data_IF_920244347205
#
_entry.id   IF_920244347205
#
_cell.length_a   1.000
_cell.length_b   1.000
_cell.length_c   1.000
_cell.angle_alpha   90.00
_cell.angle_beta   90.00
_cell.angle_gamma   90.00
#
_symmetry.space_group_name_H-M   'P 1'
#
loop_
_entity.id
_entity.type
_entity.pdbx_description
1 polymer ?
#
# COMPACT_ATOMS: atom_id res chain seq x y z
N UNK A 1 79.80 -40.62 -46.73
CA UNK A 1 79.53 -39.52 -45.70
C UNK A 1 78.04 -39.76 -45.26
N UNK A 2 77.66 -40.30 -44.31
CA UNK A 2 76.55 -40.54 -43.91
C UNK A 2 75.86 -40.06 -43.07
N UNK A 3 74.61 -40.08 -43.50
CA UNK A 3 73.67 -38.68 -42.89
C UNK A 3 72.56 -39.57 -41.98
N UNK A 4 72.83 -39.64 -40.81
CA UNK A 4 71.79 -39.86 -39.41
C UNK A 4 70.80 -38.69 -39.38
N UNK A 5 69.58 -39.64 -39.91
CA UNK A 5 68.52 -38.80 -39.18
C UNK A 5 67.64 -39.14 -38.23
N UNK A 6 67.72 -38.97 -37.12
CA UNK A 6 66.89 -39.41 -35.81
C UNK A 6 65.68 -38.81 -35.91
N UNK A 7 64.56 -39.93 -36.23
CA UNK A 7 63.45 -39.86 -35.88
C UNK A 7 62.92 -40.25 -34.23
N UNK A 8 62.97 -39.25 -33.63
CA UNK A 8 62.49 -39.05 -32.10
C UNK A 8 60.90 -39.16 -32.47
N UNK A 9 60.35 -40.56 -32.26
CA UNK A 9 59.14 -40.93 -32.30
C UNK A 9 59.29 -40.71 -30.43
N UNK A 10 58.19 -39.73 -30.64
CA UNK A 10 57.53 -39.41 -29.19
C UNK A 10 56.32 -40.50 -29.05
N UNK A 11 56.59 -41.73 -28.33
CA UNK A 11 55.62 -42.53 -27.72
C UNK A 11 54.68 -41.83 -26.86
N UNK A 12 53.27 -41.59 -27.76
CA UNK A 12 52.40 -41.28 -26.26
C UNK A 12 51.80 -42.28 -26.03
N UNK A 13 52.31 -42.49 -24.46
CA UNK A 13 52.20 -43.26 -23.40
C UNK A 13 50.33 -43.43 -23.54
N UNK A 14 49.49 -44.50 -23.54
CA UNK A 14 47.98 -44.75 -23.97
C UNK A 14 47.36 -44.00 -22.40
N UNK A 15 46.36 -43.12 -22.79
CA UNK A 15 45.70 -42.47 -21.46
C UNK A 15 45.17 -43.41 -20.24
N UNK A 16 45.66 -43.67 -19.21
CA UNK A 16 44.79 -44.56 -18.41
C UNK A 16 44.03 -44.08 -18.37
N UNK A 17 42.55 -45.05 -19.04
CA UNK A 17 41.21 -44.94 -18.27
C UNK A 17 40.43 -44.49 -16.91
N UNK A 18 41.32 -45.60 -15.66
CA UNK A 18 41.49 -44.87 -14.63
C UNK A 18 41.64 -43.81 -13.97
N UNK A 19 42.40 -42.54 -14.40
CA UNK A 19 42.76 -41.02 -14.64
C UNK A 19 41.49 -40.41 -14.92
N UNK A 20 41.28 -40.86 -16.44
CA UNK A 20 39.96 -40.56 -16.64
C UNK A 20 38.50 -40.59 -16.04
N UNK A 21 38.54 -41.43 -15.76
CA UNK A 21 37.24 -41.91 -14.90
C UNK A 21 36.94 -41.08 -13.20
N UNK A 22 38.21 -40.61 -12.59
CA UNK A 22 38.75 -40.23 -11.46
C UNK A 22 39.00 -38.71 -11.92
N UNK A 23 39.28 -38.05 -12.99
CA UNK A 23 39.22 -36.50 -13.06
C UNK A 23 37.58 -36.48 -13.12
N UNK A 24 36.67 -36.88 -14.09
CA UNK A 24 35.59 -37.15 -14.59
C UNK A 24 34.73 -36.36 -13.22
N UNK A 25 34.52 -37.73 -12.00
CA UNK A 25 34.25 -37.74 -10.50
C UNK A 25 34.49 -36.73 -9.99
N UNK A 26 35.78 -36.45 -10.23
CA UNK A 26 36.04 -34.83 -9.73
C UNK A 26 35.24 -33.54 -9.82
N UNK A 27 35.56 -33.51 -11.38
CA UNK A 27 34.38 -32.49 -12.23
C UNK A 27 33.45 -32.49 -11.60
N UNK A 28 32.73 -33.82 -11.53
CA UNK A 28 31.14 -33.44 -11.54
C UNK A 28 30.57 -33.16 -10.25
N UNK A 29 31.76 -33.29 -8.94
CA UNK A 29 31.30 -33.39 -7.67
C UNK A 29 31.98 -31.58 -7.52
N UNK A 30 33.09 -31.08 -8.16
CA UNK A 30 32.73 -29.71 -8.15
C UNK A 30 31.79 -29.21 -8.90
N UNK A 31 31.09 -29.78 -9.95
CA UNK A 31 29.91 -28.43 -10.41
C UNK A 31 28.73 -28.90 -9.25
N UNK A 32 28.32 -29.87 -8.67
CA UNK A 32 27.74 -30.02 -7.50
C UNK A 32 28.06 -29.42 -6.54
N UNK A 33 28.66 -29.09 -5.79
CA UNK A 33 29.27 -27.99 -5.04
C UNK A 33 28.94 -26.77 -5.43
N UNK A 34 29.24 -26.30 -6.50
CA UNK A 34 29.31 -25.13 -7.32
C UNK A 34 27.35 -24.92 -7.16
N UNK A 35 26.74 -25.82 -7.52
CA UNK A 35 25.33 -25.94 -8.09
C UNK A 35 24.72 -25.74 -6.38
N UNK A 36 25.43 -26.71 -5.92
CA UNK A 36 24.74 -26.51 -3.74
C UNK A 36 24.86 -25.09 -3.66
N UNK A 37 26.39 -24.46 -3.83
CA UNK A 37 26.72 -22.94 -3.15
C UNK A 37 25.85 -21.85 -4.04
N UNK A 38 25.54 -21.93 -5.30
CA UNK A 38 24.81 -21.17 -6.06
C UNK A 38 23.41 -21.27 -5.82
N UNK A 39 22.65 -22.21 -5.80
CA UNK A 39 21.02 -22.42 -5.88
C UNK A 39 20.41 -21.17 -4.71
N UNK A 40 21.32 -21.01 -3.52
CA UNK A 40 20.21 -20.13 -2.50
C UNK A 40 20.32 -18.58 -3.67
N UNK A 41 21.35 -18.12 -4.38
CA UNK A 41 21.12 -16.76 -4.98
C UNK A 41 20.51 -17.23 -6.23
N UNK A 42 20.64 -18.76 -7.42
CA UNK A 42 19.59 -18.77 -8.17
C UNK A 42 17.71 -18.66 -7.77
N UNK A 43 18.03 -19.18 -6.37
CA UNK A 43 16.54 -19.23 -5.95
C UNK A 43 15.70 -18.15 -5.64
N UNK A 44 17.23 -16.95 -5.13
CA UNK A 44 16.38 -16.31 -4.62
C UNK A 44 16.28 -15.03 -6.15
N UNK A 45 16.73 -15.07 -6.70
CA UNK A 45 16.42 -14.44 -8.13
C UNK A 45 15.50 -14.95 -9.28
N UNK A 46 15.37 -16.01 -8.98
CA UNK A 46 13.95 -17.16 -9.43
C UNK A 46 12.72 -16.10 -8.77
N UNK A 47 12.55 -16.53 -7.57
CA UNK A 47 11.83 -16.27 -6.73
C UNK A 47 11.68 -14.14 -6.67
N UNK A 48 12.49 -13.71 -7.11
CA UNK A 48 12.11 -12.19 -7.30
C UNK A 48 12.00 -11.93 -8.64
N UNK A 49 11.82 -12.30 -9.51
CA UNK A 49 11.99 -12.36 -11.02
C UNK A 49 10.69 -13.20 -11.77
N UNK A 50 10.85 -14.48 -11.20
CA UNK A 50 9.82 -15.41 -12.41
C UNK A 50 8.53 -15.96 -11.17
N UNK A 51 8.84 -15.83 -9.93
CA UNK A 51 7.78 -15.87 -8.72
C UNK A 51 7.60 -14.50 -8.01
N UNK A 52 7.43 -13.74 -8.90
CA UNK A 52 6.83 -12.55 -8.53
C UNK A 52 5.48 -12.96 -8.16
N UNK A 53 4.94 -13.36 -7.00
CA UNK A 53 3.34 -13.87 -6.81
C UNK A 53 2.71 -12.46 -7.22
N UNK A 54 1.91 -12.92 -8.27
CA UNK A 54 0.86 -12.83 -8.66
C UNK A 54 0.30 -11.76 -7.45
N UNK A 55 0.69 -10.45 -7.21
CA UNK A 55 0.03 -10.04 -6.05
C UNK A 55 -1.12 -10.04 -5.62
N UNK A 56 -1.29 -11.23 -4.65
CA UNK A 56 -2.51 -11.20 -3.90
C UNK A 56 -2.55 -10.00 -3.05
N UNK A 57 -3.70 -8.74 -3.81
CA UNK A 57 -3.95 -7.72 -3.40
C UNK A 57 -3.67 -7.61 -1.76
N UNK A 58 -1.94 -6.91 -1.87
CA UNK A 58 -1.78 -6.77 -0.77
C UNK A 58 -2.22 -6.28 0.21
N UNK A 59 -3.28 -5.08 -0.31
CA UNK A 59 -4.59 -4.18 0.91
C UNK A 59 -5.79 -4.46 -0.06
N UNK A 60 -6.62 -4.72 0.56
CA UNK A 60 -8.32 -4.52 0.05
C UNK A 60 -8.55 -3.28 -0.79
N UNK A 61 -8.37 -2.25 -0.13
CA UNK A 61 -8.04 -0.76 -1.11
C UNK A 61 -7.26 -0.75 -1.87
N UNK A 62 -7.63 0.02 -3.28
CA UNK A 62 -7.03 0.26 -4.07
C UNK A 62 -5.84 1.44 -3.79
N UNK A 63 -4.92 1.26 -4.32
CA UNK A 63 -3.49 2.21 -3.66
C UNK A 63 -3.91 3.57 -5.21
N UNK A 64 -3.46 4.61 -4.14
CA UNK A 64 -3.60 5.59 -5.20
C UNK A 64 -2.21 5.83 -5.94
N UNK A 65 -1.74 5.76 -7.45
CA UNK A 65 -0.38 5.96 -7.68
C UNK A 65 -0.91 6.42 -9.11
N UNK A 66 0.17 8.25 -9.19
CA UNK A 66 0.59 8.31 -8.11
C UNK A 66 0.20 8.91 -6.73
N UNK A 67 0.64 9.07 -5.91
CA UNK A 67 0.42 9.62 -4.61
C UNK A 67 0.04 11.37 -4.52
N UNK A 68 -1.01 11.61 -4.31
CA UNK A 68 -1.72 12.63 -4.38
C UNK A 68 -1.45 13.60 -3.29
N UNK A 69 -1.18 14.69 -3.22
CA UNK A 69 -0.39 15.86 -1.65
C UNK A 69 -1.79 16.03 -1.56
N UNK A 70 -1.87 16.72 -0.54
CA UNK A 70 -3.36 17.88 -0.06
C UNK A 70 -2.88 18.64 -0.77
N UNK A 71 -4.34 19.04 -1.04
CA UNK A 71 -4.05 20.58 -1.78
C UNK A 71 -3.76 21.95 -1.12
N UNK A 72 -2.05 22.05 -1.47
CA UNK A 72 -2.01 23.22 -0.53
C UNK A 72 -2.76 24.45 -0.72
N UNK A 73 -3.08 24.85 0.28
CA UNK A 73 -3.82 26.29 1.06
C UNK A 73 -5.28 25.83 0.87
N UNK A 74 -5.68 24.51 1.12
CA UNK A 74 -7.01 24.19 0.94
C UNK A 74 -7.65 24.60 2.33
N UNK A 75 -8.38 25.45 2.25
CA UNK A 75 -9.48 25.66 3.50
C UNK A 75 -10.15 25.38 4.02
N UNK A 76 -10.79 25.20 4.91
CA UNK A 76 -11.98 24.38 5.25
C UNK A 76 -13.12 25.00 6.52
N UNK A 77 -13.99 24.87 6.41
CA UNK A 77 -15.14 25.90 7.42
C UNK A 77 -15.59 24.21 8.05
N UNK A 78 -15.06 24.57 9.91
CA UNK A 78 -15.14 23.66 10.83
C UNK A 78 -16.77 24.01 11.26
N UNK A 79 -17.44 22.59 12.35
CA UNK A 79 -18.62 22.76 12.23
C UNK A 79 -18.77 23.86 13.61
N UNK A 80 -18.03 24.84 13.59
CA UNK A 80 -18.70 26.60 14.04
C UNK A 80 -18.42 27.50 13.01
N UNK A 81 -18.20 27.48 11.81
CA UNK A 81 -17.96 28.10 10.67
C UNK A 81 -16.42 28.62 10.52
N UNK A 82 -15.52 28.04 11.37
CA UNK A 82 -14.33 28.68 11.28
C UNK A 82 -13.44 28.27 10.43
N UNK A 83 -12.81 29.01 9.86
CA UNK A 83 -11.82 28.35 8.36
C UNK A 83 -10.66 28.22 9.26
N UNK A 84 -10.14 27.03 8.95
CA UNK A 84 -9.09 26.02 9.40
C UNK A 84 -8.16 25.52 8.20
N UNK A 85 -6.89 25.84 7.92
CA UNK A 85 -6.37 24.88 7.03
C UNK A 85 -6.59 23.46 7.18
N UNK A 86 -7.01 22.69 5.93
CA UNK A 86 -6.92 21.46 5.65
C UNK A 86 -6.08 20.85 6.52
N UNK A 87 -4.82 21.15 6.36
CA UNK A 87 -3.35 20.55 6.19
C UNK A 87 -3.16 20.73 7.71
N UNK A 88 -3.77 21.29 9.01
CA UNK A 88 -3.63 21.06 10.41
C UNK A 88 -3.91 19.86 10.67
N UNK A 89 -4.91 19.05 9.73
CA UNK A 89 -5.38 17.91 10.14
C UNK A 89 -3.70 16.77 9.76
N UNK A 90 -3.02 16.97 9.24
CA UNK A 90 -1.30 16.24 8.91
C UNK A 90 -0.97 15.87 10.70
N UNK A 91 -0.55 14.84 10.40
CA UNK A 91 -0.03 13.97 11.62
C UNK A 91 -0.49 12.99 12.05
N UNK A 92 -1.95 13.04 11.24
CA UNK A 92 -2.85 11.36 11.86
C UNK A 92 -3.07 10.93 9.89
N UNK A 93 -3.76 9.70 10.43
CA UNK A 93 -4.34 9.36 9.57
C UNK A 93 -5.58 9.56 8.83
N UNK A 94 -6.28 10.09 7.57
CA UNK A 94 -7.67 10.77 7.99
C UNK A 94 -8.34 9.69 7.05
N UNK A 95 -9.25 9.39 7.26
CA UNK A 95 -10.57 8.40 6.50
C UNK A 95 -11.53 9.49 5.89
N UNK A 96 -11.33 9.64 4.90
CA UNK A 96 -12.05 10.87 4.08
C UNK A 96 -13.45 10.65 3.31
N UNK A 97 -14.27 10.90 3.93
CA UNK A 97 -15.81 11.04 2.92
C UNK A 97 -16.16 12.00 2.03
N UNK A 98 -16.71 11.91 1.03
CA UNK A 98 -17.26 13.51 0.42
C UNK A 98 -18.68 12.95 0.41
N UNK A 99 -19.53 13.95 0.74
CA UNK A 99 -21.02 14.22 0.13
C UNK A 99 -21.84 15.41 0.46
N UNK A 100 -22.86 15.47 -0.08
CA UNK A 100 -23.65 17.06 0.63
C UNK A 100 -24.21 16.74 1.48
N UNK A 101 -24.24 18.05 2.42
CA UNK A 101 -24.73 18.17 3.69
C UNK A 101 -26.21 17.40 3.99
N UNK A 102 -27.18 17.07 3.16
CA UNK A 102 -28.31 16.12 3.10
C UNK A 102 -27.78 14.77 3.35
N UNK A 103 -26.99 14.00 3.39
CA UNK A 103 -26.49 13.09 3.79
C UNK A 103 -27.58 11.66 3.57
N UNK A 104 -27.35 10.79 2.13
CA UNK A 104 -28.54 10.02 1.76
C UNK A 104 -28.26 8.60 2.72
N UNK A 105 -28.87 8.09 2.82
CA UNK A 105 -28.14 6.56 3.09
C UNK A 105 -26.83 5.83 3.13
N UNK A 106 -26.41 6.64 1.45
CA UNK A 106 -25.13 5.92 1.07
C UNK A 106 -23.99 6.55 2.42
N UNK A 107 -23.96 7.80 2.35
CA UNK A 107 -23.57 8.79 3.55
C UNK A 107 -23.25 8.55 4.48
N UNK A 108 -24.84 8.09 5.19
CA UNK A 108 -25.18 7.65 6.71
C UNK A 108 -23.79 6.54 6.63
N UNK A 109 -24.31 5.13 5.84
CA UNK A 109 -23.22 4.22 5.72
C UNK A 109 -22.22 4.07 5.84
N UNK A 110 -21.55 5.64 5.27
CA UNK A 110 -20.03 5.55 5.25
C UNK A 110 -19.95 6.27 6.73
N UNK A 111 -20.67 7.05 6.84
CA UNK A 111 -20.42 7.83 8.21
C UNK A 111 -19.97 6.54 9.62
N UNK A 112 -21.10 5.77 9.46
CA UNK A 112 -21.39 4.66 10.42
C UNK A 112 -19.95 3.96 10.47
N UNK A 113 -19.77 3.52 9.22
CA UNK A 113 -18.48 2.84 8.66
C UNK A 113 -17.56 3.06 9.21
N UNK A 114 -16.88 4.37 9.08
CA UNK A 114 -15.51 4.86 9.21
C UNK A 114 -15.82 5.16 11.23
N UNK A 115 -16.51 5.67 11.80
CA UNK A 115 -16.90 5.44 13.20
C UNK A 115 -16.35 4.14 13.76
N UNK A 116 -17.08 2.89 13.12
CA UNK A 116 -16.90 1.62 13.66
C UNK A 116 -15.42 1.39 13.31
N UNK A 117 -14.59 1.68 12.04
CA UNK A 117 -13.72 1.28 11.94
C UNK A 117 -12.45 2.14 12.83
N UNK A 118 -12.94 3.28 13.56
CA UNK A 118 -12.13 4.14 14.40
C UNK A 118 -11.88 3.07 15.62
N UNK A 119 -13.06 3.10 16.25
CA UNK A 119 -13.37 2.39 17.17
C UNK A 119 -12.52 0.68 17.56
N UNK A 120 -13.00 0.47 16.22
CA UNK A 120 -12.31 -0.89 16.24
C UNK A 120 -10.66 -1.06 15.81
N UNK A 121 -9.81 -0.04 15.85
CA UNK A 121 -8.92 0.17 15.98
C UNK A 121 -8.22 -0.12 17.52
N UNK A 122 -8.82 -0.02 18.58
CA UNK A 122 -8.46 0.39 19.73
C UNK A 122 -7.66 1.25 20.56
N UNK A 123 -6.34 0.92 20.86
CA UNK A 123 -5.57 1.35 21.02
C UNK A 123 -5.03 2.91 20.11
N UNK A 124 -5.14 2.39 19.00
CA UNK A 124 -4.16 3.12 17.94
C UNK A 124 -5.51 4.05 17.37
N UNK A 125 -6.86 4.10 17.53
CA UNK A 125 -7.90 4.72 17.36
C UNK A 125 -7.36 6.13 17.53
N UNK A 126 -6.72 6.69 18.11
CA UNK A 126 -6.15 8.34 18.21
C UNK A 126 -5.42 8.91 17.34
N UNK A 127 -4.97 7.52 16.27
CA UNK A 127 -3.97 8.24 14.85
C UNK A 127 -5.04 8.27 13.99
N UNK A 128 -6.45 8.36 14.08
CA UNK A 128 -7.35 7.89 12.71
C UNK A 128 -8.11 8.76 13.35
N UNK A 129 -8.67 10.00 12.45
CA UNK A 129 -9.40 10.82 12.76
C UNK A 129 -10.46 10.54 10.79
N UNK A 130 -11.28 10.37 11.28
CA UNK A 130 -12.26 10.33 10.54
C UNK A 130 -13.03 11.83 9.66
N UNK A 131 -13.16 12.02 8.44
CA UNK A 131 -13.56 13.29 8.03
C UNK A 131 -14.67 13.30 6.87
N UNK A 132 -15.63 13.81 7.03
CA UNK A 132 -16.84 14.32 6.11
C UNK A 132 -16.33 15.54 5.68
N UNK A 133 -16.18 15.85 4.73
CA UNK A 133 -16.09 16.60 3.42
C UNK A 133 -17.58 17.13 3.22
N UNK A 134 -17.94 18.25 3.53
CA UNK A 134 -19.16 18.50 3.03
C UNK A 134 -19.15 19.55 1.46
N UNK A 135 -19.86 19.33 0.61
CA UNK A 135 -19.75 19.66 -0.39
C UNK A 135 -20.79 21.00 -0.74
N UNK A 136 -21.54 21.08 0.01
CA UNK A 136 -22.51 21.98 -0.19
C UNK A 136 -23.07 22.82 1.31
N UNK A 137 -23.55 24.45 1.23
CA UNK A 137 -23.72 24.78 2.43
C UNK A 137 -25.53 24.41 3.21
N UNK A 138 -25.89 23.13 2.63
CA UNK A 138 -27.29 22.99 3.11
C UNK A 138 -26.97 23.14 4.42
N UNK A 139 -28.33 22.99 5.55
CA UNK A 139 -27.87 22.28 6.79
C UNK A 139 -27.77 20.95 7.00
N UNK A 140 -26.69 20.67 8.34
CA UNK A 140 -26.35 19.43 8.66
C UNK A 140 -27.45 19.01 9.36
N UNK A 141 -28.54 17.73 9.60
CA UNK A 141 -29.03 17.04 10.62
C UNK A 141 -28.35 17.27 12.30
N UNK A 142 -29.16 18.20 12.98
CA UNK A 142 -28.57 18.04 14.35
C UNK A 142 -28.40 16.42 14.51
N UNK A 143 -29.31 15.67 14.72
CA UNK A 143 -28.93 14.17 15.19
C UNK A 143 -28.02 13.56 14.78
N UNK A 144 -27.42 13.62 13.14
CA UNK A 144 -26.30 13.45 13.04
C UNK A 144 -25.09 13.81 13.56
N UNK A 145 -25.10 15.26 13.39
CA UNK A 145 -23.95 16.24 13.78
C UNK A 145 -23.89 15.28 15.13
N UNK A 146 -24.95 15.06 16.33
CA UNK A 146 -25.18 14.94 17.56
C UNK A 146 -24.63 13.39 17.84
N UNK A 147 -25.13 12.51 16.83
CA UNK A 147 -24.42 10.57 16.93
C UNK A 147 -23.34 10.61 16.09
N UNK A 148 -22.11 11.73 15.98
CA UNK A 148 -20.78 11.46 15.75
C UNK A 148 -19.90 12.52 16.37
N UNK A 149 -20.52 13.52 16.92
CA UNK A 149 -19.42 14.35 17.71
C UNK A 149 -18.84 14.02 19.00
N UNK A 150 -18.77 12.69 19.10
CA UNK A 150 -18.30 12.12 20.44
C UNK A 150 -16.98 11.78 20.44
N UNK A 151 -16.19 11.43 21.25
CA UNK A 151 -14.61 11.60 21.79
C UNK A 151 -14.50 9.99 21.29
N UNK A 152 -15.30 8.94 20.91
CA UNK A 152 -15.19 7.65 20.40
C UNK A 152 -15.39 8.21 18.52
N UNK A 153 -16.02 8.52 18.19
CA UNK A 153 -16.57 8.60 16.99
C UNK A 153 -15.35 9.58 15.87
N UNK A 154 -15.39 11.13 17.04
CA UNK A 154 -14.59 11.92 16.71
C UNK A 154 -14.79 12.20 15.35
N UNK A 155 -15.73 12.61 14.71
CA UNK A 155 -16.09 12.46 13.05
C UNK A 155 -16.23 13.84 13.09
N UNK A 156 -14.79 14.39 12.45
CA UNK A 156 -14.52 15.92 11.81
C UNK A 156 -15.96 16.58 10.52
N UNK A 157 -16.57 17.06 10.80
CA UNK A 157 -17.55 17.84 9.67
C UNK A 157 -17.02 18.92 9.44
N UNK A 158 -16.63 18.71 8.14
CA UNK A 158 -15.78 20.07 7.14
C UNK A 158 -16.23 20.16 6.18
N UNK A 159 -16.48 22.04 5.89
CA UNK A 159 -17.04 21.70 4.59
C UNK A 159 -15.84 22.70 3.67
N UNK A 160 -15.85 21.94 2.57
CA UNK A 160 -15.05 22.26 1.49
C UNK A 160 -15.12 22.87 0.23
N UNK A 161 -15.09 24.40 0.12
CA UNK A 161 -16.22 25.39 -0.83
C UNK A 161 -15.33 25.15 -2.00
N UNK A 162 -13.74 24.78 -2.01
CA UNK A 162 -13.24 24.91 -3.03
C UNK A 162 -12.22 23.65 -3.63
N UNK A 163 -12.99 22.44 -3.19
CA UNK A 163 -12.18 21.20 -3.08
C UNK A 163 -11.82 21.16 -4.48
N UNK A 164 -10.31 21.11 -5.28
CA UNK A 164 -9.91 21.01 -6.30
C UNK A 164 -10.60 19.74 -6.94
N UNK A 165 -11.22 19.68 -7.61
CA UNK A 165 -11.46 18.42 -8.88
C UNK A 165 -10.19 17.73 -9.34
N UNK A 166 -10.69 16.22 -9.04
CA UNK A 166 -9.83 14.96 -8.83
C UNK A 166 -8.76 14.82 -8.30
N UNK A 167 -8.65 15.97 -7.02
CA UNK A 167 -7.69 15.19 -5.50
C UNK A 167 -8.44 14.25 -5.17
N UNK A 168 -9.69 14.17 -4.64
CA UNK A 168 -10.31 12.67 -4.53
C UNK A 168 -11.30 11.74 -5.78
N UNK A 169 -10.87 10.72 -5.74
CA UNK A 169 -11.33 9.89 -6.90
C UNK A 169 -10.49 9.86 -8.33
N UNK A 170 -10.97 8.84 -8.91
CA UNK A 170 -10.22 8.47 -10.14
C UNK A 170 -11.03 8.73 -11.31
N UNK A 171 -11.84 9.78 -11.21
CA UNK A 171 -12.31 10.08 -12.36
C UNK A 171 -13.28 9.34 -13.01
N UNK A 172 -13.05 8.06 -13.04
CA UNK A 172 -14.30 6.82 -13.42
C UNK A 172 -15.45 6.57 -12.65
N UNK A 173 -15.30 6.89 -11.66
CA UNK A 173 -17.09 6.54 -10.36
C UNK A 173 -16.97 7.67 -9.57
N UNK A 174 -17.84 8.31 -9.39
CA UNK A 174 -18.26 9.30 -8.41
C UNK A 174 -17.56 9.07 -6.84
N UNK A 175 -17.14 10.41 -6.64
CA UNK A 175 -15.94 10.59 -5.38
C UNK A 175 -17.08 10.46 -4.05
N UNK A 176 -18.35 10.54 -4.43
CA UNK A 176 -18.95 10.30 -3.10
C UNK A 176 -19.22 9.17 -2.59
N UNK A 177 -18.81 8.09 -3.66
CA UNK A 177 -19.17 6.38 -3.87
C UNK A 177 -18.18 5.89 -2.75
N UNK A 178 -16.89 6.29 -2.31
CA UNK A 178 -15.97 5.96 -1.61
C UNK A 178 -15.38 6.92 -0.19
N UNK A 179 -14.59 6.01 0.18
CA UNK A 179 -13.67 6.38 1.92
C UNK A 179 -12.43 6.18 0.85
N UNK A 180 -11.56 7.51 1.67
CA UNK A 180 -10.49 8.04 1.29
C UNK A 180 -9.48 7.42 2.54
N UNK A 181 -8.48 7.11 1.84
CA UNK A 181 -7.38 7.37 3.05
C UNK A 181 -6.10 8.43 3.01
N UNK A 182 -6.37 9.25 3.61
CA UNK A 182 -4.86 10.46 3.38
C UNK A 182 -3.75 9.70 5.00
N UNK A 183 -2.69 9.41 4.22
CA UNK A 183 -1.47 9.35 5.40
C UNK A 183 -1.22 10.69 6.18
N UNK A 184 -0.34 10.74 7.16
CA UNK A 184 0.05 11.54 7.73
C UNK A 184 1.01 12.78 7.32
N UNK A 185 1.61 12.35 6.48
CA UNK A 185 2.43 13.55 5.78
C UNK A 185 1.25 14.04 4.83
N UNK A 186 0.22 14.05 4.33
CA UNK A 186 -1.00 14.58 3.81
C UNK A 186 -1.30 13.69 2.81
N UNK A 187 -0.75 12.66 2.35
CA UNK A 187 -0.84 12.25 0.45
C UNK A 187 -2.66 11.17 0.67
N UNK A 188 -2.86 11.24 -0.05
CA UNK A 188 -4.06 10.56 -0.59
C UNK A 188 -2.97 9.61 -1.39
N UNK A 189 -3.52 8.43 -0.29
CA UNK A 189 -2.76 6.84 -0.44
C UNK A 189 -3.69 6.09 -1.37
N UNK A 190 -4.90 6.13 -0.56
CA UNK A 190 -5.68 4.54 -0.61
C UNK A 190 -7.27 5.21 -1.00
N UNK A 191 -7.74 4.70 -1.91
CA UNK A 191 -9.10 4.39 -2.19
C UNK A 191 -9.91 3.23 -1.65
N UNK A 192 -11.14 3.33 -0.60
CA UNK A 192 -11.84 2.03 -0.90
C UNK A 192 -13.05 1.69 -1.68
N UNK A 193 -13.66 0.78 -2.47
CA UNK A 193 -14.56 0.32 -2.99
C UNK A 193 -15.69 1.28 -2.26
N UNK A 194 -16.78 1.16 -3.03
CA UNK A 194 -17.97 1.37 -2.97
C UNK A 194 -18.63 0.28 -2.09
N UNK A 195 -19.63 0.79 -1.08
CA UNK A 195 -19.54 -0.32 -0.18
C UNK A 195 -18.57 -1.37 1.10
N UNK A 196 -17.38 -0.73 1.38
CA UNK A 196 -16.52 -1.68 1.83
C UNK A 196 -16.61 -2.40 2.92
N UNK A 197 -16.25 -3.79 2.73
CA UNK A 197 -16.43 -4.67 3.51
C UNK A 197 -15.47 -4.10 5.08
N UNK A 198 -16.31 -4.19 6.43
CA UNK A 198 -15.53 -3.58 7.08
C UNK A 198 -14.30 -4.32 7.62
N UNK A 199 -14.69 -5.18 7.69
CA UNK A 199 -13.26 -6.75 8.48
C UNK A 199 -12.03 -6.09 7.44
N UNK A 200 -12.27 -6.34 5.97
CA UNK A 200 -11.19 -6.03 5.28
C UNK A 200 -10.36 -4.76 4.90
N UNK A 201 -11.45 -3.57 5.47
CA UNK A 201 -10.93 -2.21 5.33
C UNK A 201 -9.95 -2.25 6.69
N UNK A 202 -10.93 -2.37 8.03
CA UNK A 202 -10.07 -2.56 9.15
C UNK A 202 -8.43 -3.71 9.39
N UNK A 203 -8.61 -5.23 8.57
CA UNK A 203 -7.44 -5.56 7.95
C UNK A 203 -5.92 -4.42 7.42
N UNK A 204 -6.64 -3.71 6.66
CA UNK A 204 -5.81 -2.74 6.16
C UNK A 204 -5.12 -1.76 6.90
N UNK A 205 -6.48 -0.98 7.27
CA UNK A 205 -5.37 -0.27 8.78
C UNK A 205 -4.72 -0.31 9.39
N UNK A 206 -5.13 -1.96 10.59
CA UNK A 206 -4.35 -2.25 11.16
C UNK A 206 -2.74 -3.12 11.05
N UNK A 207 -2.88 -3.05 9.56
CA UNK A 207 -1.66 -3.56 9.05
C UNK A 207 -1.03 -1.65 8.61
N UNK A 208 -1.42 -0.59 8.24
CA UNK A 208 -0.94 0.04 8.13
C UNK A 208 -0.55 0.64 9.18
N UNK A 209 -1.13 0.56 10.25
CA UNK A 209 -1.04 1.25 11.54
C UNK A 209 0.27 0.83 12.99
N UNK A 210 0.21 -0.41 12.62
CA UNK A 210 1.16 -1.81 12.91
C UNK A 210 2.69 -1.03 12.44
N UNK A 211 2.67 -0.73 11.25
CA UNK A 211 3.97 -0.32 10.22
C UNK A 211 4.74 1.10 10.35
N UNK A 212 3.49 1.67 10.40
CA UNK A 212 3.34 3.24 10.82
C UNK A 212 4.10 3.26 11.79
N UNK A 213 5.18 4.40 11.92
CA UNK A 213 5.70 5.25 12.87
C UNK A 213 5.41 6.78 13.41
N UNK A 214 4.36 6.98 12.04
CA UNK A 214 3.98 7.94 12.21
C UNK A 214 2.28 8.44 12.30
N UNK A 215 1.37 9.03 12.74
CA UNK A 215 0.48 9.07 13.17
C UNK A 215 -0.43 9.22 14.25
#
# INVERSE_FOLDING_TARGET
>A
MVNQESASGRLQAPADPRIDARTRRGRMMMLLLLLVCASPVIASYLAYYVFTPAGGKAAYGMLVEPQRPMPPGLMVKDEHGAEVPFASLKGKWLMVSMDGSACDDTCARKLFTMRQLRIGQGPDRDRIVPVWLVTDQGPIDPRLAMAYNDDYAAVRFLRADDLPKGWLGDGKTPATDHIYLVDPLGNLMMQFPKDPDPKKVRGDLGRLLKYSRIG
#
